data_IF_352763020898
#
_entry.id   IF_352763020898
#
_cell.length_a   1.000
_cell.length_b   1.000
_cell.length_c   1.000
_cell.angle_alpha   90.00
_cell.angle_beta   90.00
_cell.angle_gamma   90.00
#
_symmetry.space_group_name_H-M   'P 1'
#
loop_
_entity.id
_entity.type
_entity.pdbx_description
1 polymer ?
#
# COMPACT_ATOMS: atom_id res chain seq x y z
N UNK A 1 -61.35 5.69 -6.47
CA UNK A 1 -60.12 5.64 -5.41
C UNK A 1 -59.63 4.47 -5.15
N UNK A 2 -58.51 4.19 -5.61
CA UNK A 2 -57.39 3.25 -4.80
C UNK A 2 -56.08 3.53 -4.39
N UNK A 3 -55.75 3.19 -3.27
CA UNK A 3 -54.63 2.60 -2.76
C UNK A 3 -53.23 3.25 -3.50
N UNK A 4 -52.63 5.05 -2.58
CA UNK A 4 -51.17 5.33 -2.46
C UNK A 4 -50.44 4.16 -1.76
N UNK A 5 -49.79 3.51 -3.23
CA UNK A 5 -48.39 2.29 -2.79
C UNK A 5 -47.44 3.19 -2.16
N UNK A 6 -47.23 3.05 -0.86
CA UNK A 6 -46.33 4.05 0.13
C UNK A 6 -45.01 3.03 -0.02
N UNK A 7 -44.28 3.31 -0.98
CA UNK A 7 -43.14 2.08 -1.16
C UNK A 7 -41.75 3.22 -1.60
N UNK A 8 -41.74 4.39 -1.75
CA UNK A 8 -41.17 5.72 -2.51
C UNK A 8 -39.77 5.76 -1.14
N UNK A 9 -39.79 5.45 0.22
CA UNK A 9 -38.60 6.10 0.70
C UNK A 9 -37.40 4.78 0.63
N UNK A 10 -37.90 3.85 0.09
CA UNK A 10 -36.66 2.90 0.57
C UNK A 10 -35.55 2.63 -0.97
N UNK A 11 -36.22 3.01 -1.90
CA UNK A 11 -35.34 3.01 -3.11
C UNK A 11 -34.77 4.34 -3.21
N UNK A 12 -35.30 5.36 -3.07
CA UNK A 12 -35.11 6.84 -2.74
C UNK A 12 -33.63 6.71 -2.29
N UNK A 13 -33.47 6.40 -1.04
CA UNK A 13 -32.46 6.66 0.21
C UNK A 13 -31.18 5.41 -0.44
N UNK A 14 -31.85 4.09 -1.44
CA UNK A 14 -30.46 3.44 -1.78
C UNK A 14 -29.92 4.36 -2.83
N UNK A 15 -30.37 5.28 -3.99
CA UNK A 15 -30.31 5.71 -4.89
C UNK A 15 -28.99 6.80 -4.38
N UNK A 16 -29.54 7.30 -3.50
CA UNK A 16 -28.97 8.69 -2.75
C UNK A 16 -27.58 8.03 -1.81
N UNK A 17 -27.41 6.97 -1.77
CA UNK A 17 -26.73 6.23 -0.75
C UNK A 17 -25.81 5.62 -1.58
N UNK A 18 -25.87 5.41 -3.03
CA UNK A 18 -25.21 4.98 -4.00
C UNK A 18 -24.16 6.23 -5.10
N UNK A 19 -25.00 7.09 -4.96
CA UNK A 19 -24.66 8.19 -5.29
C UNK A 19 -23.34 8.42 -4.46
N UNK A 20 -23.43 9.00 -3.55
CA UNK A 20 -22.34 9.36 -1.73
C UNK A 20 -21.45 8.08 -2.12
N UNK A 21 -21.57 6.67 -2.25
CA UNK A 21 -20.57 5.50 -2.19
C UNK A 21 -20.27 6.19 -3.57
N UNK A 22 -19.99 6.53 -4.47
CA UNK A 22 -19.76 6.65 -6.23
C UNK A 22 -18.91 7.77 -6.18
N UNK A 23 -19.39 8.88 -5.41
CA UNK A 23 -18.42 10.04 -5.43
C UNK A 23 -17.09 9.41 -4.49
N UNK A 24 -17.55 9.21 -3.10
CA UNK A 24 -16.60 8.21 -2.00
C UNK A 24 -15.42 7.38 -2.93
N UNK A 25 -15.76 6.63 -4.46
CA UNK A 25 -14.96 6.43 -5.09
C UNK A 25 -14.06 6.66 -5.62
N UNK A 26 -14.14 7.96 -6.22
CA UNK A 26 -13.84 8.35 -7.12
C UNK A 26 -12.13 9.76 -6.06
N UNK A 27 -12.98 9.82 -5.30
CA UNK A 27 -12.29 10.87 -4.27
C UNK A 27 -10.89 9.53 -3.73
N UNK A 28 -11.18 8.40 -3.53
CA UNK A 28 -10.55 7.04 -3.03
C UNK A 28 -9.54 6.40 -4.49
N UNK A 29 -10.03 6.60 -5.84
CA UNK A 29 -9.12 6.77 -6.93
C UNK A 29 -7.93 7.85 -6.90
N UNK A 30 -8.57 8.95 -6.92
CA UNK A 30 -7.29 10.40 -6.73
C UNK A 30 -6.42 9.87 -5.74
N UNK A 31 -6.99 9.62 -4.43
CA UNK A 31 -5.79 9.44 -4.02
C UNK A 31 -5.16 8.30 -3.86
N UNK A 32 -5.15 7.13 -4.57
CA UNK A 32 -4.29 6.00 -4.87
C UNK A 32 -4.14 6.32 -5.76
N UNK A 33 -4.41 7.20 -6.73
CA UNK A 33 -2.98 7.90 -7.85
C UNK A 33 -2.04 8.62 -7.42
N UNK A 34 -2.42 9.43 -6.34
CA UNK A 34 -1.48 10.25 -5.34
C UNK A 34 -0.35 9.25 -4.70
N UNK A 35 -1.05 8.17 -4.13
CA UNK A 35 0.46 7.58 -3.35
C UNK A 35 1.08 6.66 -4.22
N UNK A 36 0.37 6.72 -5.28
CA UNK A 36 1.20 6.06 -6.58
C UNK A 36 2.44 6.63 -7.17
N UNK A 37 2.17 7.91 -7.43
CA UNK A 37 3.29 9.11 -7.49
C UNK A 37 4.17 8.93 -6.35
N UNK A 38 3.32 9.25 -5.34
CA UNK A 38 4.26 9.14 -4.22
C UNK A 38 5.82 8.18 -4.29
N UNK A 39 5.29 6.72 -4.21
CA UNK A 39 5.74 5.71 -4.32
C UNK A 39 7.01 5.64 -5.18
N UNK A 40 6.37 6.44 -6.48
CA UNK A 40 7.45 6.00 -7.72
C UNK A 40 8.17 7.84 -7.74
N UNK A 41 8.03 8.48 -7.34
CA UNK A 41 8.71 9.27 -6.37
C UNK A 41 10.31 8.76 -6.01
N UNK A 42 9.56 8.29 -4.76
CA UNK A 42 9.99 8.02 -3.57
C UNK A 42 11.41 7.26 -4.29
N UNK A 43 10.52 6.24 -4.88
CA UNK A 43 11.82 4.95 -5.78
C UNK A 43 12.65 5.74 -6.63
N UNK A 44 12.58 6.68 -7.47
CA UNK A 44 13.32 7.18 -8.22
C UNK A 44 14.70 8.14 -6.99
N UNK A 45 14.37 8.82 -6.37
CA UNK A 45 14.82 9.13 -5.66
C UNK A 45 16.10 8.60 -4.73
N UNK A 46 15.40 7.08 -4.33
CA UNK A 46 16.61 6.21 -3.61
C UNK A 46 17.74 5.34 -4.63
N UNK A 47 17.26 5.66 -6.01
CA UNK A 47 17.64 4.68 -6.67
C UNK A 47 18.92 5.70 -7.14
N UNK A 48 18.50 7.37 -7.57
CA UNK A 48 19.40 8.25 -7.46
C UNK A 48 20.53 8.03 -7.00
N UNK A 49 20.10 7.54 -5.46
CA UNK A 49 21.18 7.82 -4.02
C UNK A 49 22.25 6.34 -4.62
N UNK A 50 21.55 5.80 -4.82
CA UNK A 50 22.16 4.33 -5.34
C UNK A 50 22.92 4.28 -6.58
N UNK A 51 22.70 4.89 -7.59
CA UNK A 51 23.35 4.94 -8.67
C UNK A 51 24.68 6.15 -7.97
N UNK A 52 24.57 7.24 -7.23
CA UNK A 52 25.48 7.95 -7.09
C UNK A 52 26.35 7.37 -5.96
N UNK A 53 25.75 6.20 -5.34
CA UNK A 53 27.11 5.49 -4.72
C UNK A 53 27.78 4.09 -5.42
N UNK A 54 27.21 3.86 -6.39
CA UNK A 54 28.00 3.21 -7.52
C UNK A 54 28.83 3.97 -8.30
N UNK A 55 28.39 5.22 -9.04
CA UNK A 55 29.76 6.24 -9.18
C UNK A 55 30.66 6.45 -8.46
N UNK A 56 30.70 6.47 -7.15
CA UNK A 56 31.60 7.09 -6.23
C UNK A 56 32.68 5.58 -6.09
N UNK A 57 31.84 4.30 -5.48
CA UNK A 57 32.36 3.38 -4.93
C UNK A 57 33.10 2.31 -6.60
N UNK A 58 32.59 2.63 -7.99
CA UNK A 58 32.90 1.57 -8.77
C UNK A 58 32.44 0.57 -8.77
N UNK A 59 32.46 -0.35 -9.70
CA UNK A 59 32.06 -1.62 -10.09
C UNK A 59 32.84 -2.96 -9.05
N UNK A 60 33.52 -2.78 -8.57
CA UNK A 60 34.05 -3.72 -7.34
C UNK A 60 33.60 -3.54 -5.73
N UNK A 61 32.55 -2.53 -5.80
CA UNK A 61 32.09 -2.58 -4.01
C UNK A 61 31.59 -3.26 -3.17
N UNK A 62 31.27 -4.81 -4.09
CA UNK A 62 30.96 -5.81 -2.64
C UNK A 62 31.49 -6.84 -3.97
N UNK A 63 31.87 -7.98 -3.23
CA UNK A 63 32.41 -9.19 -4.07
C UNK A 63 31.04 -10.33 -3.83
N UNK A 64 30.85 -11.14 -4.39
CA UNK A 64 29.65 -11.81 -4.87
C UNK A 64 29.78 -12.75 -3.58
N UNK A 65 30.99 -13.15 -2.91
CA UNK A 65 31.29 -14.07 -1.89
C UNK A 65 30.67 -13.80 -0.63
N UNK A 66 30.08 -12.21 -0.36
CA UNK A 66 29.22 -11.11 0.60
C UNK A 66 27.84 -11.40 0.94
N UNK A 67 27.34 -11.67 -0.68
CA UNK A 67 26.03 -11.44 -0.62
C UNK A 67 25.59 -12.86 0.41
N UNK A 68 24.24 -13.08 0.64
CA UNK A 68 23.41 -14.29 0.59
C UNK A 68 23.54 -14.92 -0.41
N UNK A 69 23.77 -16.85 -0.51
CA UNK A 69 23.22 -17.55 -1.18
C UNK A 69 22.42 -18.26 -0.27
N UNK A 70 22.05 -19.22 -1.92
CA UNK A 70 20.73 -20.81 -1.17
C UNK A 70 21.23 -21.31 0.17
N UNK A 71 22.85 -21.36 0.58
CA UNK A 71 23.41 -22.08 1.72
C UNK A 71 23.55 -21.06 2.41
N UNK A 72 23.50 -19.57 2.54
CA UNK A 72 23.83 -18.59 3.92
C UNK A 72 21.98 -19.19 4.95
N UNK A 73 22.54 -18.76 6.17
CA UNK A 73 21.61 -18.92 7.02
C UNK A 73 20.19 -17.82 6.95
N UNK A 74 18.67 -18.46 7.05
CA UNK A 74 18.16 -17.88 6.78
C UNK A 74 17.98 -16.39 8.10
N UNK A 75 17.37 -15.19 7.20
CA UNK A 75 17.04 -13.97 8.02
C UNK A 75 16.29 -13.57 7.99
N UNK A 76 15.57 -12.36 9.62
CA UNK A 76 13.97 -12.16 9.29
C UNK A 76 14.33 -10.83 8.45
N UNK A 77 13.00 -10.89 7.96
CA UNK A 77 13.33 -9.19 7.32
C UNK A 77 13.39 -8.36 8.64
N UNK A 78 13.67 -6.98 8.91
CA UNK A 78 13.72 -5.41 9.60
C UNK A 78 11.97 -5.47 10.06
N UNK A 79 11.36 -5.57 9.11
CA UNK A 79 9.98 -4.87 9.38
C UNK A 79 8.74 -5.79 8.36
N UNK A 80 7.62 -5.79 8.61
CA UNK A 80 6.87 -6.76 8.88
C UNK A 80 5.18 -6.22 8.39
N UNK A 81 4.48 -6.79 8.09
CA UNK A 81 3.26 -5.86 7.98
C UNK A 81 2.09 -6.41 8.64
N UNK A 82 1.31 -5.92 9.47
CA UNK A 82 0.44 -6.27 10.46
C UNK A 82 -1.11 -5.67 9.66
N UNK A 83 -1.90 -6.96 9.82
CA UNK A 83 -3.36 -6.52 9.58
C UNK A 83 -3.77 -6.28 11.05
N UNK A 84 -4.28 -4.82 10.81
CA UNK A 84 -5.17 -4.14 12.38
C UNK A 84 -6.48 -3.67 12.10
N UNK A 85 -7.45 -4.19 13.19
CA UNK A 85 -8.52 -3.68 12.85
C UNK A 85 -8.85 -2.28 13.49
N UNK A 86 -8.81 -1.12 13.28
CA UNK A 86 -8.94 -0.20 13.65
C UNK A 86 -10.85 0.44 13.10
N UNK A 87 -11.51 0.68 14.47
CA UNK A 87 -12.97 0.97 14.14
C UNK A 87 -14.22 0.24 13.00
N UNK A 88 -13.45 -1.03 13.22
CA UNK A 88 -13.98 -1.80 12.45
C UNK A 88 -13.86 -2.41 10.88
N UNK A 89 -12.45 -1.27 10.93
CA UNK A 89 -11.79 -1.52 9.59
C UNK A 89 -10.87 -2.13 9.42
N UNK A 90 -10.76 -3.31 8.54
CA UNK A 90 -9.36 -3.20 8.51
C UNK A 90 -8.50 -2.87 7.72
N UNK A 91 -7.09 -3.00 8.20
CA UNK A 91 -5.93 -1.78 7.46
C UNK A 91 -4.86 -2.64 7.65
N UNK A 92 -3.50 -2.09 6.91
CA UNK A 92 -2.50 -2.67 7.03
C UNK A 92 -1.32 -1.82 7.53
N UNK A 93 -0.58 -2.26 8.61
CA UNK A 93 0.31 -0.95 9.36
C UNK A 93 1.84 -1.83 9.03
N UNK A 94 2.91 -0.87 9.01
CA UNK A 94 4.12 -1.19 8.83
C UNK A 94 4.41 -1.30 10.17
N UNK A 95 5.09 -2.29 10.64
CA UNK A 95 5.45 -2.75 11.89
C UNK A 95 7.02 -3.15 12.34
N UNK A 96 7.91 -2.78 12.88
CA UNK A 96 8.79 -3.47 13.11
C UNK A 96 9.22 -4.92 13.33
N UNK A 97 10.28 -5.81 13.21
CA UNK A 97 10.38 -7.10 13.82
C UNK A 97 11.29 -7.17 14.85
N UNK A 98 10.68 -8.06 15.43
CA UNK A 98 11.63 -8.32 17.19
C UNK A 98 12.55 -9.73 16.88
N UNK A 99 12.77 -10.07 15.55
CA UNK A 99 13.38 -11.65 15.50
C UNK A 99 14.61 -10.98 15.30
N UNK A 100 15.54 -12.32 16.43
CA UNK A 100 17.06 -12.19 16.51
C UNK A 100 17.98 -12.13 15.64
N UNK A 101 17.09 -12.81 14.03
CA UNK A 101 18.31 -13.11 13.19
C UNK A 101 18.10 -12.12 11.99
N UNK A 102 17.82 -10.92 12.40
CA UNK A 102 17.86 -9.46 11.60
C UNK A 102 19.25 -9.60 10.94
N UNK A 103 19.18 -9.18 9.93
CA UNK A 103 19.99 -8.84 8.86
C UNK A 103 20.23 -7.45 7.94
N UNK A 104 21.28 -6.32 8.90
CA UNK A 104 21.14 -5.15 8.14
C UNK A 104 21.63 -5.00 6.64
N UNK A 105 21.02 -4.83 5.33
CA UNK A 105 21.84 -5.45 4.23
C UNK A 105 23.21 -4.10 3.97
N UNK A 106 23.22 -3.19 4.76
CA UNK A 106 23.85 -2.33 4.45
C UNK A 106 25.53 -3.05 5.12
N UNK A 107 25.40 -4.00 6.00
CA UNK A 107 26.44 -4.14 5.82
C UNK A 107 27.57 -4.92 5.08
N UNK A 108 26.49 -5.96 4.33
CA UNK A 108 27.40 -6.34 2.79
C UNK A 108 28.01 -5.55 2.54
N UNK A 109 28.33 -4.36 2.11
CA UNK A 109 29.47 -3.22 1.73
C UNK A 109 30.57 -2.89 2.23
N UNK A 110 30.39 -3.51 3.89
CA UNK A 110 31.85 -3.35 4.63
C UNK A 110 31.43 -2.05 5.29
N UNK A 111 32.98 -1.75 5.93
CA UNK A 111 33.06 -0.35 6.82
C UNK A 111 32.88 0.25 6.33
N UNK A 112 33.30 0.57 5.13
CA UNK A 112 33.13 2.19 4.22
C UNK A 112 31.95 2.26 3.28
N UNK A 113 30.89 1.97 4.07
CA UNK A 113 29.54 2.34 3.17
C UNK A 113 29.31 4.13 2.67
N UNK A 114 29.35 4.68 1.36
CA UNK A 114 29.02 5.58 1.71
C UNK A 114 27.83 6.62 1.97
N UNK A 115 27.40 7.79 2.37
CA UNK A 115 26.35 8.15 3.11
C UNK A 115 25.08 8.27 1.69
N UNK A 116 24.95 8.32 0.64
CA UNK A 116 24.48 8.33 -0.22
C UNK A 116 23.71 6.61 -0.01
N UNK A 117 24.23 5.98 0.15
CA UNK A 117 23.61 4.08 0.15
C UNK A 117 22.87 4.07 1.74
N UNK A 118 23.40 4.61 2.73
CA UNK A 118 22.27 4.94 4.35
C UNK A 118 21.35 5.66 3.73
N UNK A 119 21.15 6.65 2.61
CA UNK A 119 20.15 7.47 2.07
C UNK A 119 19.19 6.77 1.61
N UNK A 120 19.92 6.16 0.43
CA UNK A 120 18.77 5.27 -0.25
C UNK A 120 18.30 4.46 0.76
N UNK A 121 19.02 3.17 1.79
CA UNK A 121 18.12 2.37 2.32
C UNK A 121 16.85 3.34 3.23
N UNK A 122 17.78 4.55 3.99
CA UNK A 122 16.05 5.19 4.45
C UNK A 122 15.27 5.58 3.93
N UNK A 123 15.74 6.46 2.84
CA UNK A 123 14.13 6.06 1.56
C UNK A 123 13.53 5.14 1.18
N UNK A 124 13.75 3.95 0.76
CA UNK A 124 12.80 2.55 0.51
C UNK A 124 12.63 2.16 1.95
N UNK A 125 12.97 2.04 3.55
CA UNK A 125 12.35 1.97 4.72
C UNK A 125 11.24 3.14 4.38
N UNK A 126 11.24 3.99 4.10
CA UNK A 126 10.08 4.91 4.60
C UNK A 126 9.13 4.76 3.22
N UNK A 127 9.85 3.97 2.02
CA UNK A 127 8.65 3.96 0.89
C UNK A 127 7.82 3.04 1.17
N UNK A 128 8.04 1.88 2.19
CA UNK A 128 7.11 0.96 2.89
C UNK A 128 6.12 1.56 3.24
N UNK A 129 6.31 2.46 4.20
CA UNK A 129 5.04 3.17 4.69
C UNK A 129 3.94 3.40 3.78
N UNK A 130 4.44 4.07 2.38
CA UNK A 130 3.86 4.59 1.45
C UNK A 130 3.10 3.94 0.50
N UNK A 131 3.49 2.44 0.42
CA UNK A 131 2.85 1.10 0.04
C UNK A 131 1.82 0.99 0.64
N UNK A 132 2.06 0.84 1.88
CA UNK A 132 0.87 0.18 2.49
C UNK A 132 -0.18 0.98 2.89
N UNK A 133 -0.13 2.44 3.02
CA UNK A 133 -0.87 3.74 3.09
C UNK A 133 -1.92 3.61 2.01
N UNK A 134 -0.38 3.30 0.41
CA UNK A 134 -1.52 2.90 -1.10
C UNK A 134 -2.71 1.64 -0.80
N UNK A 135 -2.07 0.50 -0.13
CA UNK A 135 -2.58 -1.07 -0.25
C UNK A 135 -3.94 -0.40 0.60
N UNK A 136 -4.07 0.04 1.95
CA UNK A 136 -4.95 0.48 2.25
C UNK A 136 -6.23 1.46 1.61
N UNK A 137 -6.05 2.48 0.92
CA UNK A 137 -6.82 3.01 -0.16
C UNK A 137 -7.27 1.78 -1.23
N UNK A 138 -6.39 1.09 -1.66
CA UNK A 138 -7.08 -0.15 -2.44
C UNK A 138 -7.54 -0.85 -2.02
N UNK A 139 -7.46 -1.12 -0.89
CA UNK A 139 -8.76 -1.89 0.02
C UNK A 139 -10.20 -1.49 0.14
N UNK A 140 -10.03 -0.04 0.57
CA UNK A 140 -10.91 0.45 0.57
C UNK A 140 -11.72 1.15 -0.77
N UNK A 141 -11.26 1.49 -2.05
CA UNK A 141 -11.83 0.62 -2.89
C UNK A 141 -12.54 -0.09 -3.79
N UNK A 142 -11.92 -1.64 -2.96
CA UNK A 142 -12.36 -2.80 -3.21
C UNK A 142 -13.51 -2.81 -2.43
N UNK A 143 -13.80 -2.47 -1.20
CA UNK A 143 -14.84 -2.53 -0.28
C UNK A 143 -15.90 -1.69 -1.04
N UNK A 144 -15.32 -0.52 -1.22
CA UNK A 144 -16.78 0.51 -2.12
C UNK A 144 -17.45 -0.34 -3.33
N UNK A 145 -16.41 -1.09 -3.76
CA UNK A 145 -16.59 -1.43 -5.56
C UNK A 145 -17.93 -2.91 -5.15
N UNK A 146 -17.71 -3.50 -4.08
CA UNK A 146 -18.63 -4.68 -3.37
C UNK A 146 -20.16 -3.71 -3.24
N UNK A 147 -19.99 -3.16 -2.25
CA UNK A 147 -21.16 -1.87 -2.03
C UNK A 147 -21.83 -1.30 -3.41
N UNK A 148 -21.09 -0.83 -3.85
CA UNK A 148 -22.01 -0.27 -5.05
C UNK A 148 -22.63 -1.22 -6.42
N UNK A 149 -22.01 -2.73 -6.15
CA UNK A 149 -22.32 -3.94 -6.92
C UNK A 149 -23.40 -4.25 -6.44
N UNK A 150 -23.44 -4.39 -4.79
CA UNK A 150 -24.70 -5.06 -4.60
C UNK A 150 -25.67 -3.81 -3.60
N UNK A 151 -25.69 -2.53 -3.99
CA UNK A 151 -26.65 -1.58 -4.17
C UNK A 151 -27.39 -1.84 -5.40
N UNK A 152 -26.56 -1.69 -6.37
CA UNK A 152 -27.17 -1.76 -8.10
C UNK A 152 -28.17 -2.22 -8.37
N UNK A 153 -27.69 -4.07 -7.82
CA UNK A 153 -28.40 -5.13 -7.24
C UNK A 153 -29.85 -4.98 -6.73
N UNK A 154 -29.57 -4.40 -5.54
CA UNK A 154 -31.30 -4.20 -4.60
C UNK A 154 -31.88 -3.14 -5.51
N UNK A 155 -31.32 -2.36 -6.07
CA UNK A 155 -32.43 -1.00 -6.97
C UNK A 155 -32.90 -1.89 -8.33
N UNK A 156 -32.19 -2.35 -9.01
CA UNK A 156 -32.40 -3.37 -9.95
C UNK A 156 -33.52 -4.41 -9.61
N UNK A 157 -33.72 -4.88 -8.45
CA UNK A 157 -34.79 -5.65 -8.28
C UNK A 157 -36.01 -5.27 -7.40
N UNK A 158 -36.30 -4.27 -6.94
CA UNK A 158 -37.49 -3.19 -6.64
C UNK A 158 -37.67 -2.84 -8.18
N UNK A 159 -36.92 -2.63 -9.11
CA UNK A 159 -37.70 -2.12 -10.20
C UNK A 159 -38.50 -2.91 -10.47
N UNK A 160 -37.71 -4.37 -10.95
CA UNK A 160 -38.84 -5.79 -11.20
C UNK A 160 -40.05 -6.03 -10.88
N UNK A 161 -40.38 -5.07 -9.95
CA UNK A 161 -41.70 -5.53 -8.60
C UNK A 161 -42.81 -4.80 -8.89
#
# INVERSE_FOLDING_TARGET
MPEQKQDAPSETVASELLDKIIVKQLHLMEEKMRCELNIESSIKNGSIHLAKSRYIMGQSSVSTARLPTESSTDFSASTVCETVQEDGVEQMRVVENDADNMVNPIRWFGVLVPQNMHKAQSIFQNTINFVVECVNVQLQLQRNSKLIEMLKQYINFEKLT
#
